data_IF_479423018922
#
_entry.id   IF_479423018922
#
_cell.length_a   1.000
_cell.length_b   1.000
_cell.length_c   1.000
_cell.angle_alpha   90.00
_cell.angle_beta   90.00
_cell.angle_gamma   90.00
#
_symmetry.space_group_name_H-M   'P 1'
#
loop_
_entity.id
_entity.type
_entity.pdbx_description
1 polymer ?
#
# COMPACT_ATOMS: atom_id res chain seq x y z
N UNK A 1 0.26 -7.54 -12.66
CA UNK A 1 -0.51 -8.03 -11.66
C UNK A 1 -1.66 -8.17 -11.56
N UNK A 2 -2.25 -9.25 -10.71
CA UNK A 2 -3.52 -8.94 -10.46
C UNK A 2 -4.19 -7.67 -9.35
N UNK A 3 -4.87 -7.31 -9.28
CA UNK A 3 -5.82 -5.88 -8.31
C UNK A 3 -5.73 -6.43 -7.12
N UNK A 4 -5.64 -7.42 -6.18
CA UNK A 4 -5.45 -8.15 -5.00
C UNK A 4 -4.37 -8.09 -4.70
N UNK A 5 -2.84 -8.82 -5.83
CA UNK A 5 -1.47 -8.90 -5.16
C UNK A 5 -0.90 -6.93 -5.28
N UNK A 6 -1.20 -6.44 -6.25
CA UNK A 6 -1.15 -5.48 -5.61
C UNK A 6 -1.71 -4.79 -4.50
N UNK A 7 -2.52 -4.90 -4.55
CA UNK A 7 -3.41 -4.32 -2.61
C UNK A 7 -2.47 -4.83 -1.44
N UNK A 8 -2.51 -6.15 -1.87
CA UNK A 8 -1.71 -6.76 -0.93
C UNK A 8 -0.20 -6.41 -0.37
N UNK A 9 0.91 -6.11 -1.81
CA UNK A 9 2.22 -5.48 -2.05
C UNK A 9 2.11 -4.17 -1.55
N UNK A 10 0.92 -3.04 -1.63
CA UNK A 10 0.98 -1.88 -1.12
C UNK A 10 0.77 -1.69 0.76
N UNK A 11 -0.05 -2.21 0.67
CA UNK A 11 -0.19 -2.68 2.33
C UNK A 11 0.83 -3.07 3.07
N UNK A 12 1.71 -3.91 2.85
CA UNK A 12 3.16 -4.23 3.03
C UNK A 12 3.67 -2.90 2.82
N UNK A 13 3.74 -2.59 1.70
CA UNK A 13 4.69 -1.47 1.57
C UNK A 13 4.69 -0.23 2.47
N UNK A 14 3.22 0.15 2.48
CA UNK A 14 2.55 1.39 3.54
C UNK A 14 3.09 0.79 4.97
N UNK A 15 3.18 -0.29 5.54
CA UNK A 15 3.48 -0.88 6.49
C UNK A 15 5.02 -1.16 6.83
N UNK A 16 6.17 -0.57 5.99
CA UNK A 16 7.04 -0.91 6.02
C UNK A 16 7.37 -2.15 6.17
N UNK A 17 6.75 -3.38 5.69
CA UNK A 17 6.86 -4.81 5.47
C UNK A 17 7.56 -5.19 4.54
N UNK A 18 8.39 -6.85 4.30
CA UNK A 18 8.36 -6.92 2.57
C UNK A 18 7.65 -7.52 1.92
N UNK A 19 7.86 -7.09 0.61
CA UNK A 19 6.53 -7.02 -0.60
C UNK A 19 6.80 -8.47 -0.27
N UNK A 20 5.44 -8.96 -1.03
CA UNK A 20 5.15 -10.66 -1.49
C UNK A 20 6.24 -10.88 -2.31
N UNK A 21 6.45 -12.55 -2.51
CA UNK A 21 7.20 -13.01 -3.12
C UNK A 21 7.05 -13.18 -4.10
N UNK A 22 7.73 -12.92 -5.44
CA UNK A 22 7.73 -12.45 -7.17
C UNK A 22 6.54 -11.15 -7.59
N UNK A 23 6.63 -10.21 -6.22
CA UNK A 23 6.28 -8.95 -6.23
C UNK A 23 7.66 -8.05 -6.29
N UNK A 24 7.77 -6.83 -6.85
CA UNK A 24 8.89 -6.22 -6.83
C UNK A 24 8.37 -4.80 -7.08
N UNK A 25 9.44 -3.51 -6.25
CA UNK A 25 8.93 -1.86 -6.07
C UNK A 25 8.26 -1.55 -7.66
N UNK A 26 9.06 -1.86 -8.86
CA UNK A 26 8.72 -1.29 -10.21
C UNK A 26 7.63 -1.83 -10.47
N UNK A 27 7.60 -3.33 -10.16
CA UNK A 27 6.53 -4.30 -10.76
C UNK A 27 5.09 -3.99 -10.23
N UNK A 28 4.88 -3.29 -8.75
CA UNK A 28 4.04 -2.52 -7.92
C UNK A 28 3.65 -1.12 -8.26
N UNK A 29 4.81 -0.16 -9.09
CA UNK A 29 4.56 0.79 -9.43
C UNK A 29 4.18 1.20 -10.63
N UNK A 30 4.27 -0.20 -11.40
CA UNK A 30 3.91 -0.19 -13.11
C UNK A 30 2.85 -0.55 -13.09
N UNK A 31 2.09 -1.37 -12.05
CA UNK A 31 0.77 -1.19 -11.97
C UNK A 31 0.13 -0.40 -11.29
N UNK A 32 0.34 0.58 -10.43
CA UNK A 32 -0.43 1.68 -9.95
C UNK A 32 -0.66 2.65 -10.57
N UNK A 33 0.26 3.13 -11.89
CA UNK A 33 0.56 3.92 -13.10
C UNK A 33 -0.93 3.44 -13.52
N UNK A 34 -0.47 2.22 -14.25
CA UNK A 34 -1.63 1.77 -15.19
C UNK A 34 -3.23 1.79 -14.42
N UNK A 35 -3.35 1.44 -12.93
CA UNK A 35 -4.67 1.12 -13.01
C UNK A 35 -5.37 2.50 -11.82
N UNK A 36 -6.47 2.99 -12.29
CA UNK A 36 -6.98 4.38 -11.57
C UNK A 36 -7.70 3.58 -10.11
N UNK A 37 -8.69 2.19 -9.85
CA UNK A 37 -8.76 1.84 -8.82
C UNK A 37 -7.68 1.23 -7.90
N UNK A 38 -6.41 1.07 -7.81
CA UNK A 38 -5.46 0.84 -7.08
C UNK A 38 -4.61 2.01 -6.67
N UNK A 39 -4.65 3.21 -7.77
CA UNK A 39 -4.23 4.57 -7.30
C UNK A 39 -5.27 4.85 -6.36
N UNK A 40 -6.67 4.90 -6.29
CA UNK A 40 -7.84 5.41 -5.50
C UNK A 40 -7.72 4.80 -4.10
N UNK A 41 -7.27 2.85 -3.85
CA UNK A 41 -7.01 2.52 -3.05
C UNK A 41 -5.86 2.98 -2.19
N UNK A 42 -4.52 3.13 -2.69
CA UNK A 42 -3.03 3.72 -2.47
C UNK A 42 -3.68 5.02 -1.44
N UNK A 43 -4.36 6.11 -2.33
CA UNK A 43 -4.99 7.27 -1.26
C UNK A 43 -5.96 7.14 0.10
N UNK A 44 -6.06 5.81 -0.14
CA UNK A 44 -6.90 5.79 1.02
C UNK A 44 -6.91 4.75 2.28
N UNK A 45 -5.70 3.79 1.75
CA UNK A 45 -4.67 3.47 2.94
C UNK A 45 -3.26 4.28 3.38
N UNK A 46 -3.00 5.30 2.21
CA UNK A 46 -1.70 6.18 2.95
C UNK A 46 -2.74 7.37 3.96
N UNK A 47 -4.22 7.32 3.80
CA UNK A 47 -4.47 8.60 4.45
C UNK A 47 -5.18 7.52 5.93
N UNK A 48 -5.26 6.59 5.97
CA UNK A 48 -5.74 5.31 7.26
C UNK A 48 -4.42 5.38 7.83
N UNK A 49 -3.57 5.55 7.24
CA UNK A 49 -1.76 4.91 8.26
C UNK A 49 -1.85 6.54 8.47
N UNK A 50 -1.84 7.61 8.43
CA UNK A 50 -2.00 8.67 8.89
C UNK A 50 -2.63 8.66 10.14
N UNK A 51 -4.10 8.86 9.70
CA UNK A 51 -4.94 8.61 10.96
C UNK A 51 -4.78 7.68 12.53
N UNK A 52 -4.39 6.64 11.59
CA UNK A 52 -4.10 6.08 13.11
C UNK A 52 -2.76 6.08 13.64
N UNK A 53 -1.51 6.64 12.55
CA UNK A 53 -0.57 6.80 13.93
C UNK A 53 -0.84 8.14 14.43
N UNK A 54 -1.74 9.02 13.73
CA UNK A 54 -2.14 10.34 15.09
C UNK A 54 -2.88 9.93 16.28
N UNK A 55 -3.97 8.84 15.89
CA UNK A 55 -4.91 8.09 16.93
C UNK A 55 -4.10 7.02 17.56
N UNK A 56 -3.19 6.55 17.35
CA UNK A 56 -2.12 5.58 17.85
C UNK A 56 -0.83 6.64 18.55
N UNK A 57 -1.07 8.05 18.67
CA UNK A 57 0.30 8.85 19.47
C UNK A 57 -0.31 8.99 20.79
N UNK A 58 -0.99 7.70 21.43
CA UNK A 58 -0.97 7.38 22.75
C UNK A 58 -1.16 6.72 23.25
N UNK A 59 0.56 6.05 23.28
CA UNK A 59 1.03 4.75 23.68
C UNK A 59 2.57 4.62 24.13
N UNK A 60 2.83 5.64 24.42
CA UNK A 60 3.80 5.39 25.37
C UNK A 60 4.08 4.05 26.76
#
# INVERSE_FOLDING_TARGET
MHCSDSRTALSARVDGEALPPGVTGPVLDAHLHGCADCRLWERRVLALREWTTRIGGTAL
#
